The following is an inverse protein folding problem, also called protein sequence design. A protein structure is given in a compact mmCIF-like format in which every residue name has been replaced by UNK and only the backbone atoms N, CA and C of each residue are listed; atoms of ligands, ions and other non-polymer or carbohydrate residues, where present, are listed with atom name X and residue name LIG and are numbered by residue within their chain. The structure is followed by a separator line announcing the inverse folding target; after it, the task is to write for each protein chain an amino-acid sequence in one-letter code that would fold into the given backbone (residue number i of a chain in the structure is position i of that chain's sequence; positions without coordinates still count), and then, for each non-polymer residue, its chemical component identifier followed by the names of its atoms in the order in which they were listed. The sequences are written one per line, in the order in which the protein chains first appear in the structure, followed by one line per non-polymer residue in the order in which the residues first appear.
data_IF_008736300312
#
_entry.id   IF_008736300312
#
_cell.length_a   1.000
_cell.length_b   1.000
_cell.length_c   1.000
_cell.angle_alpha   90.00
_cell.angle_beta   90.00
_cell.angle_gamma   90.00
#
_symmetry.space_group_name_H-M   'P 1'
#
loop_
_entity.id
_entity.type
_entity.pdbx_description
1 polymer ?
#
# COMPACT_ATOMS: atom_id res chain seq x y z
N UNK A 1 -2.62 5.46 -20.86
CA UNK A 1 -3.98 6.23 -20.41
C UNK A 1 -3.76 5.99 -18.40
N UNK A 2 -3.92 7.67 -18.71
CA UNK A 2 -3.53 7.99 -17.07
C UNK A 2 -5.02 7.87 -16.47
N UNK A 3 -5.10 7.31 -15.56
CA UNK A 3 -6.72 6.71 -14.63
C UNK A 3 -7.06 8.38 -14.59
N UNK A 4 -7.89 8.36 -14.35
CA UNK A 4 -8.82 9.39 -13.33
C UNK A 4 -8.65 9.42 -11.93
N UNK A 5 -8.26 10.93 -11.60
CA UNK A 5 -7.44 10.81 -10.22
C UNK A 5 -8.13 11.83 -9.58
N UNK A 6 -9.47 12.19 -9.81
CA UNK A 6 -9.98 13.15 -9.48
C UNK A 6 -10.39 13.00 -8.28
N UNK A 7 -10.74 12.04 -7.99
CA UNK A 7 -11.34 11.35 -6.55
C UNK A 7 -10.46 11.84 -5.64
N UNK A 8 -8.97 11.79 -5.92
CA UNK A 8 -7.74 12.06 -4.77
C UNK A 8 -8.17 13.93 -4.05
N UNK A 9 -8.47 14.54 -4.88
CA UNK A 9 -8.67 16.01 -4.38
C UNK A 9 -9.45 16.15 -2.95
N UNK A 10 -10.41 14.97 -2.87
CA UNK A 10 -10.85 14.70 -1.54
C UNK A 10 -11.19 14.28 -0.17
N UNK A 11 -9.47 14.18 -0.52
CA UNK A 11 -8.75 12.86 0.56
C UNK A 11 -7.64 13.98 0.82
N UNK A 12 -7.24 14.22 2.17
CA UNK A 12 -6.03 15.01 2.94
C UNK A 12 -4.66 13.80 3.00
N UNK A 13 -5.26 12.44 3.02
CA UNK A 13 -4.34 11.33 3.54
C UNK A 13 -4.78 10.17 2.75
N UNK A 14 -3.66 9.61 1.48
CA UNK A 14 -4.23 8.72 0.66
C UNK A 14 -3.54 7.88 1.04
N UNK A 15 -2.99 6.42 1.44
CA UNK A 15 -2.48 5.17 1.51
C UNK A 15 -2.50 4.47 0.23
N UNK A 16 -1.33 4.03 -0.52
CA UNK A 16 -1.87 3.25 -1.43
C UNK A 16 -0.88 1.96 -0.78
N UNK A 17 -1.84 0.86 -0.62
CA UNK A 17 -0.80 -0.64 -0.30
C UNK A 17 -1.25 -1.57 -1.18
N UNK A 18 -0.81 -2.50 -1.26
CA UNK A 18 -0.78 -3.85 -2.23
C UNK A 18 0.49 -4.46 -2.77
N UNK A 19 0.56 -5.79 -3.06
CA UNK A 19 1.56 -6.77 -3.45
C UNK A 19 3.15 -5.44 -4.42
N UNK A 20 4.09 -6.12 -3.76
CA UNK A 20 5.54 -5.00 -4.68
C UNK A 20 5.41 -5.13 -6.09
N UNK A 21 5.26 -4.75 -7.17
CA UNK A 21 5.14 -4.82 -8.40
C UNK A 21 3.63 -4.22 -8.81
N UNK A 22 2.95 -4.04 -7.78
CA UNK A 22 1.34 -3.81 -8.18
C UNK A 22 0.69 -2.54 -8.69
N UNK A 23 2.17 -1.63 -8.81
CA UNK A 23 1.91 -0.53 -9.69
C UNK A 23 1.54 1.10 -8.56
N UNK A 24 1.55 0.34 -7.14
CA UNK A 24 1.62 1.51 -6.00
C UNK A 24 2.45 2.55 -6.26
N UNK A 25 3.40 2.96 -6.91
CA UNK A 25 4.58 4.07 -7.02
C UNK A 25 4.11 5.13 -7.83
N UNK A 26 4.21 3.91 -9.04
CA UNK A 26 2.89 4.64 -10.06
C UNK A 26 1.75 5.58 -9.70
N UNK A 27 0.92 5.55 -9.33
CA UNK A 27 -0.24 5.97 -8.48
C UNK A 27 0.08 7.01 -7.89
N UNK A 28 1.05 6.60 -6.48
CA UNK A 28 1.10 7.34 -5.43
C UNK A 28 1.96 8.56 -5.98
N UNK A 29 3.12 8.47 -7.05
CA UNK A 29 3.78 10.06 -7.57
C UNK A 29 2.48 10.98 -8.44
N UNK A 30 1.82 9.53 -9.15
CA UNK A 30 1.08 10.80 -10.41
C UNK A 30 -0.05 11.90 -9.10
N UNK A 31 -0.30 10.87 -7.98
CA UNK A 31 -1.46 11.38 -7.12
C UNK A 31 -0.52 12.30 -6.20
N UNK A 32 -0.12 12.25 -6.15
CA UNK A 32 1.14 13.32 -5.09
C UNK A 32 1.03 14.79 -6.16
N UNK A 33 1.58 14.54 -7.41
CA UNK A 33 1.86 15.70 -8.44
C UNK A 33 0.34 16.32 -8.30
N UNK A 34 -0.96 15.57 -8.78
CA UNK A 34 -1.80 15.90 -9.52
C UNK A 34 -2.63 16.66 -7.67
N UNK A 35 -2.01 16.82 -6.56
CA UNK A 35 -3.07 16.71 -5.32
C UNK A 35 -2.17 17.83 -4.80
N UNK A 36 -0.63 18.32 -5.55
CA UNK A 36 0.28 18.77 -4.82
C UNK A 36 0.95 18.33 -3.72
N UNK A 37 0.47 17.37 -2.93
CA UNK A 37 0.40 16.83 -1.89
C UNK A 37 2.11 16.09 -1.40
N UNK A 38 2.89 15.67 -0.37
CA UNK A 38 3.84 15.03 0.25
C UNK A 38 4.16 13.99 -0.54
N UNK A 39 4.49 13.23 -1.06
CA UNK A 39 5.11 11.65 -1.06
C UNK A 39 5.62 11.07 -0.25
N UNK A 40 5.23 10.20 0.60
CA UNK A 40 5.86 9.73 1.52
C UNK A 40 5.84 8.29 1.11
N UNK A 41 7.58 7.81 0.74
CA UNK A 41 7.72 6.54 0.36
C UNK A 41 8.04 5.80 2.03
N UNK A 42 7.47 4.66 2.18
CA UNK A 42 7.96 3.81 3.60
C UNK A 42 8.89 2.61 2.82
N UNK A 43 9.75 2.66 3.01
CA UNK A 43 10.81 1.75 3.02
C UNK A 43 10.99 0.71 4.07
N UNK A 44 11.56 0.21 4.01
CA UNK A 44 11.68 -0.97 5.20
C UNK A 44 12.93 -0.03 6.68
N UNK A 45 11.92 -0.53 7.69
CA UNK A 45 12.23 0.29 8.84
C UNK A 45 13.16 -0.67 9.49
N UNK A 46 14.61 -0.27 10.08
CA UNK A 46 15.15 -0.72 10.90
C UNK A 46 14.79 -2.09 11.87
N UNK A 47 15.94 -2.79 12.25
CA UNK A 47 14.97 -3.87 13.58
C UNK A 47 15.74 -3.13 14.50
N UNK A 48 14.27 -3.00 15.42
CA UNK A 48 14.24 -2.42 16.74
C UNK A 48 13.12 -0.69 16.79
N UNK A 49 13.10 -0.38 15.14
CA UNK A 49 12.46 0.88 15.12
C UNK A 49 10.73 0.82 15.84
N UNK A 50 10.64 1.15 17.00
CA UNK A 50 8.94 1.93 17.26
C UNK A 50 8.49 2.38 16.59
N UNK A 51 7.85 0.90 15.30
CA UNK A 51 7.11 1.70 14.61
C UNK A 51 5.48 2.08 14.33
N UNK A 52 4.91 2.16 15.72
CA UNK A 52 3.87 3.04 15.98
C UNK A 52 4.24 4.25 15.74
N UNK A 53 4.84 5.11 16.51
CA UNK A 53 5.63 5.86 17.13
C UNK A 53 5.57 6.55 15.92
N UNK A 54 6.63 5.65 14.75
CA UNK A 54 7.43 6.32 13.83
C UNK A 54 5.92 6.68 12.78
N UNK A 55 5.15 5.58 12.20
CA UNK A 55 3.85 5.92 12.06
C UNK A 55 3.25 6.95 12.49
N UNK A 56 2.68 7.17 13.16
CA UNK A 56 1.93 8.28 13.78
C UNK A 56 3.06 9.43 13.70
N UNK A 57 4.12 9.96 13.54
CA UNK A 57 4.85 11.15 13.81
C UNK A 57 5.13 11.11 11.84
N UNK A 58 4.69 10.38 11.19
CA UNK A 58 4.85 10.73 9.58
C UNK A 58 3.61 10.94 9.19
N UNK A 59 2.22 10.70 10.20
CA UNK A 59 1.09 11.07 9.79
C UNK A 59 0.74 11.91 10.45
N UNK A 60 1.40 12.89 11.65
CA UNK A 60 1.48 13.88 11.92
C UNK A 60 1.61 14.98 10.85
N UNK A 61 2.48 14.90 10.07
CA UNK A 61 3.19 15.72 9.02
C UNK A 61 1.90 17.19 8.37
N UNK A 62 2.47 18.03 8.27
CA UNK A 62 1.05 18.93 8.04
C UNK A 62 1.00 19.11 6.53
N UNK A 63 -0.17 19.80 6.42
CA UNK A 63 -0.67 19.15 4.73
C UNK A 63 -0.81 18.20 4.01
N UNK A 64 -1.08 17.61 3.17
CA UNK A 64 -1.53 16.87 2.24
C UNK A 64 -0.77 15.55 1.88
N UNK A 65 -1.11 14.92 2.39
CA UNK A 65 -0.04 13.48 2.71
C UNK A 65 -0.86 12.12 1.47
N UNK A 66 0.26 12.07 0.65
CA UNK A 66 0.54 10.01 0.00
C UNK A 66 1.28 9.39 0.08
N UNK A 67 1.35 8.07 0.77
CA UNK A 67 1.74 7.33 1.15
C UNK A 67 2.15 6.18 -0.03
N UNK A 68 3.34 6.00 -0.36
CA UNK A 68 3.71 4.88 -1.04
C UNK A 68 4.31 3.80 -0.31
N UNK A 69 3.16 2.86 -0.19
CA UNK A 69 3.24 1.74 1.13
C UNK A 69 3.17 2.73 2.91
N UNK A 70 3.15 2.06 3.05
CA UNK A 70 2.75 2.58 5.20
C UNK A 70 2.87 1.26 5.65
N UNK A 71 1.97 1.28 7.06
CA UNK A 71 2.06 0.29 8.12
C UNK A 71 1.22 -0.88 7.82
N UNK A 72 0.42 -1.27 6.83
CA UNK A 72 -0.33 -2.11 6.57
C UNK A 72 0.45 -3.33 6.05
N UNK A 73 1.83 -3.28 5.18
CA UNK A 73 2.64 -3.72 4.61
C UNK A 73 3.54 -4.34 5.68
N UNK A 74 3.68 -4.19 6.86
CA UNK A 74 4.33 -4.85 8.07
C UNK A 74 3.47 -6.39 8.54
N UNK A 75 1.59 -5.86 8.18
CA UNK A 75 1.23 -6.88 9.07
C UNK A 75 0.90 -7.98 8.05
N UNK A 76 1.06 -7.65 6.69
CA UNK A 76 1.56 -8.62 5.19
C UNK A 76 2.77 -9.18 5.32
N UNK A 77 3.77 -8.41 5.17
CA UNK A 77 5.38 -9.09 4.77
C UNK A 77 5.83 -9.47 5.63
N UNK A 78 5.30 -9.01 7.22
CA UNK A 78 6.18 -9.58 8.50
C UNK A 78 5.56 -11.27 9.12
N UNK A 79 4.82 -11.42 8.91
CA UNK A 79 4.40 -12.95 9.06
C UNK A 79 5.02 -13.69 7.90
N UNK A 80 4.66 -13.43 6.51
CA UNK A 80 5.40 -14.05 5.62
C UNK A 80 6.72 -14.38 5.32
N UNK A 81 7.68 -13.60 6.03
CA UNK A 81 9.05 -13.35 5.90
C UNK A 81 10.09 -13.57 7.22
N UNK A 82 8.97 -13.53 7.94
CA UNK A 82 9.90 -13.33 9.19
C UNK A 82 9.32 -14.23 10.48
N UNK A 83 8.65 -14.41 9.91
CA UNK A 83 7.31 -15.41 10.61
C UNK A 83 6.39 -14.98 11.99
N UNK A 84 6.78 -13.63 12.39
CA UNK A 84 6.22 -12.55 13.09
C UNK A 84 5.94 -10.96 12.67
N UNK A 85 4.81 -9.98 12.45
CA UNK A 85 4.19 -8.76 12.53
C UNK A 85 5.01 -8.15 13.81
N UNK A 86 5.54 -6.75 13.75
CA UNK A 86 5.99 -6.00 13.79
C UNK A 86 4.91 -4.82 15.07
N UNK A 87 3.91 -5.65 14.52
CA UNK A 87 2.59 -4.46 14.86
C UNK A 87 1.36 -5.59 14.83
N UNK A 88 1.22 -4.89 16.52
CA UNK A 88 -0.15 -5.53 16.34
C UNK A 88 -1.75 -4.77 15.77
N UNK A 89 -2.57 -5.72 16.11
CA UNK A 89 -4.07 -5.54 15.42
C UNK A 89 -4.33 -4.05 16.11
N UNK A 90 -4.05 -4.12 16.85
CA UNK A 90 -4.39 -2.57 18.07
C UNK A 90 -3.57 -1.23 17.64
N UNK A 91 -2.16 -1.79 17.57
CA UNK A 91 -1.39 -1.01 16.93
C UNK A 91 -1.90 -0.34 15.60
N UNK A 92 -2.47 -1.37 14.27
CA UNK A 92 -3.09 -0.74 13.23
C UNK A 92 -4.64 -0.05 13.59
N UNK A 93 -5.15 -0.87 14.30
CA UNK A 93 -6.52 -0.21 14.80
C UNK A 93 -6.45 1.04 14.97
N UNK A 94 -5.37 1.64 16.15
CA UNK A 94 -4.74 3.06 16.26
C UNK A 94 -4.33 3.93 14.73
N UNK A 95 -3.83 3.57 14.30
CA UNK A 95 -2.58 4.17 13.02
C UNK A 95 -3.93 4.31 11.80
N UNK A 96 -5.03 3.30 11.90
CA UNK A 96 -5.83 3.24 10.79
C UNK A 96 -6.66 4.96 11.18
N UNK A 97 -7.13 4.59 12.74
CA UNK A 97 -7.75 5.91 12.85
C UNK A 97 -7.01 7.47 13.05
N UNK A 98 -5.78 7.63 12.92
CA UNK A 98 -5.34 8.74 12.95
C UNK A 98 -5.38 8.82 11.47
N UNK A 99 -5.52 8.21 10.46
CA UNK A 99 -5.52 8.56 8.65
C UNK A 99 -6.55 9.03 8.30
N UNK A 100 -8.06 8.37 9.57
CA UNK A 100 -9.82 8.32 9.16
C UNK A 100 -9.34 9.66 9.92
N UNK A 101 -9.09 10.89 10.65
CA UNK A 101 -9.12 11.87 11.67
C UNK A 101 -8.11 12.86 10.64
N UNK A 102 -7.61 12.25 9.76
CA UNK A 102 -7.13 13.25 8.52
C UNK A 102 -7.65 13.07 7.39
N UNK A 103 -8.83 12.99 7.33
CA UNK A 103 -9.40 12.84 6.27
C UNK A 103 -9.23 11.94 4.88
N UNK A 104 -8.56 10.74 5.59
CA UNK A 104 -7.93 9.92 4.48
C UNK A 104 -8.72 8.50 4.36
N UNK A 105 -8.08 7.94 3.34
CA UNK A 105 -8.33 6.70 2.42
C UNK A 105 -7.27 5.93 2.38
N UNK A 106 -7.42 4.79 2.27
CA UNK A 106 -7.01 3.66 2.20
C UNK A 106 -7.08 3.05 0.48
N UNK A 107 -6.00 3.07 -0.47
CA UNK A 107 -6.66 2.65 -1.46
C UNK A 107 -5.33 0.80 -1.68
N UNK A 108 -6.34 0.06 -2.20
CA UNK A 108 -6.09 -1.11 -2.52
C UNK A 108 -5.30 -1.70 -3.96
N UNK A 109 -4.37 -1.54 -3.95
CA UNK A 109 -3.67 -1.51 -5.12
C UNK A 109 -3.31 -3.29 -6.26
N UNK A 110 -4.68 -3.71 -6.61
CA UNK A 110 -4.03 -5.30 -6.99
C UNK A 110 -3.73 -5.38 -8.40
N UNK A 111 -2.99 -6.58 -8.75
CA UNK A 111 -2.70 -6.68 -9.81
C UNK A 111 -2.46 -8.39 -9.90
N UNK A 112 -2.91 -9.34 -11.39
CA UNK A 112 -2.56 -11.02 -11.17
C UNK A 112 -0.52 -10.93 -10.92
N UNK A 113 -0.93 -12.09 -9.94
CA UNK A 113 0.38 -12.58 -9.61
C UNK A 113 1.49 -12.80 -10.94
N UNK A 114 1.01 -13.28 -12.10
CA UNK A 114 1.42 -13.13 -13.35
C UNK A 114 2.21 -11.95 -13.65
N UNK A 115 1.23 -10.93 -13.57
CA UNK A 115 1.52 -9.53 -14.26
C UNK A 115 2.96 -8.99 -13.24
N UNK A 116 2.27 -8.94 -11.80
CA UNK A 116 3.28 -8.46 -10.69
C UNK A 116 5.32 -9.39 -10.89
N UNK A 117 4.91 -10.40 -11.38
CA UNK A 117 5.79 -11.33 -11.40
C UNK A 117 6.85 -10.60 -13.00
N UNK A 118 5.71 -10.26 -13.86
CA UNK A 118 6.45 -9.75 -14.77
C UNK A 118 7.25 -8.45 -14.69
N UNK A 119 6.58 -7.70 -13.99
CA UNK A 119 7.20 -6.33 -13.65
C UNK A 119 8.09 -6.36 -12.85
N UNK A 120 8.09 -7.12 -11.90
CA UNK A 120 9.44 -7.31 -11.06
C UNK A 120 10.60 -8.00 -12.23
N UNK A 121 10.12 -8.44 -12.41
CA UNK A 121 11.26 -9.19 -13.52
C UNK A 121 11.93 -8.20 -14.72
N UNK A 122 10.79 -7.28 -15.16
CA UNK A 122 11.49 -6.25 -16.01
C UNK A 122 12.35 -5.03 -15.27
N UNK A 123 12.16 -5.04 -13.84
CA UNK A 123 12.88 -4.10 -12.72
C UNK A 123 14.34 -4.96 -12.74
N UNK A 124 14.28 -5.78 -12.89
CA UNK A 124 15.52 -6.64 -13.01
C UNK A 124 16.30 -7.17 -11.35
N UNK A 125 15.33 -7.36 -10.77
CA UNK A 125 14.98 -8.17 -9.58
C UNK A 125 15.71 -9.39 -9.66
N UNK A 126 17.10 -9.72 -8.75
CA UNK A 126 17.69 -10.95 -9.02
C UNK A 126 17.13 -12.18 -8.25
N UNK A 127 16.06 -11.79 -7.61
CA UNK A 127 15.89 -13.08 -7.06
C UNK A 127 14.13 -13.07 -6.96
N UNK A 128 13.28 -13.09 -7.93
CA UNK A 128 11.69 -12.73 -8.09
C UNK A 128 11.14 -14.16 -7.32
N UNK A 129 10.26 -13.93 -6.49
CA UNK A 129 9.16 -14.64 -5.50
C UNK A 129 8.47 -15.55 -6.90
N UNK A 130 8.25 -16.92 -6.37
CA UNK A 130 7.10 -17.77 -7.26
C UNK A 130 5.82 -17.48 -7.35
N UNK A 131 4.78 -18.21 -8.50
CA UNK A 131 3.77 -17.29 -8.50
C UNK A 131 2.72 -17.66 -7.49
N UNK A 132 2.80 -18.90 -6.71
CA UNK A 132 2.45 -19.33 -5.46
C UNK A 132 2.65 -17.63 -4.12
N UNK A 133 4.06 -17.83 -4.01
CA UNK A 133 4.45 -16.61 -2.93
C UNK A 133 3.87 -15.38 -3.40
N UNK A 134 3.51 -14.92 -4.39
CA UNK A 134 3.25 -13.90 -4.79
C UNK A 134 1.34 -13.65 -4.56
N UNK A 135 0.69 -14.77 -5.13
CA UNK A 135 -0.96 -15.26 -4.81
C UNK A 135 -1.05 -15.23 -3.28
N UNK A 136 -0.13 -15.93 -2.44
CA UNK A 136 0.08 -15.98 -0.99
C UNK A 136 -0.51 -13.93 -0.52
N UNK A 137 0.88 -13.56 -1.14
CA UNK A 137 0.83 -12.14 -0.71
C UNK A 137 -0.14 -11.18 -1.07
N UNK A 138 -0.79 -11.67 -2.39
CA UNK A 138 -1.89 -10.80 -2.61
C UNK A 138 -3.18 -11.36 -1.79
N UNK A 139 -3.60 -12.61 -1.57
CA UNK A 139 -4.43 -12.85 -0.89
C UNK A 139 -4.30 -12.85 0.86
N UNK A 140 -3.01 -12.08 1.72
CA UNK A 140 -3.06 -11.67 2.69
C UNK A 140 -2.76 -9.65 2.34
N UNK A 141 -2.71 -9.69 1.69
CA UNK A 141 -3.59 -8.09 1.37
C UNK A 141 -5.04 -7.62 1.33
N UNK A 142 -5.45 -8.84 0.23
CA UNK A 142 -7.16 -8.96 0.58
C UNK A 142 -7.94 -9.13 1.65
N UNK A 143 -7.22 -10.01 2.45
CA UNK A 143 -7.94 -10.45 3.96
C UNK A 143 -7.56 -8.90 4.65
N UNK A 144 -6.62 -8.21 5.08
CA UNK A 144 -6.16 -7.13 5.39
C UNK A 144 -6.94 -6.11 5.31
N UNK A 145 -7.37 -5.71 3.93
CA UNK A 145 -8.61 -5.35 3.51
C UNK A 145 -9.73 -5.05 3.69
N UNK A 146 -10.47 -6.52 3.68
CA UNK A 146 -11.42 -6.75 4.07
C UNK A 146 -11.49 -6.72 5.75
N UNK A 147 -10.44 -6.51 6.36
CA UNK A 147 -10.61 -5.65 7.69
C UNK A 147 -10.87 -4.65 7.44
N UNK A 148 -9.49 -4.02 7.04
CA UNK A 148 -9.89 -2.52 7.44
C UNK A 148 -11.60 -1.78 6.37
N UNK A 149 -12.14 -2.49 5.72
CA UNK A 149 -13.42 -2.29 5.18
C UNK A 149 -14.25 -1.66 6.15
N UNK A 150 -14.07 -2.93 7.48
CA UNK A 150 -15.14 -2.88 8.65
C UNK A 150 -14.93 -1.26 9.63
N UNK A 151 -14.11 -0.73 9.20
CA UNK A 151 -13.34 0.29 9.67
C UNK A 151 -13.89 1.70 8.86
N UNK A 152 -13.38 1.86 7.56
CA UNK A 152 -13.45 2.95 7.18
C UNK A 152 -13.80 2.48 5.44
N UNK A 153 -13.70 3.52 4.50
CA UNK A 153 -14.11 3.51 3.18
C UNK A 153 -12.35 3.10 2.58
N UNK A 154 -12.43 2.14 1.80
CA UNK A 154 -11.28 1.21 1.25
C UNK A 154 -11.50 1.75 -0.53
N UNK A 155 -10.81 2.43 -1.79
CA UNK A 155 -10.78 1.76 -2.42
C UNK A 155 -9.89 1.03 -3.51
N UNK A 156 -10.42 0.25 -4.24
CA UNK A 156 -9.81 -1.03 -5.03
C UNK A 156 -9.78 -0.08 -6.45
N UNK A 157 -8.09 -0.61 -6.87
CA UNK A 157 -7.36 -0.03 -8.27
C UNK A 157 -7.00 -1.49 -8.45
N UNK A 158 -7.51 -2.05 -9.54
CA UNK A 158 -6.51 -2.99 -10.20
C UNK A 158 -5.66 -2.33 -11.44
N UNK A 159 -4.36 -2.62 -11.62
CA UNK A 159 -3.50 -2.03 -12.54
C UNK A 159 -3.38 -3.58 -13.39
N UNK A 160 -4.00 -4.24 -13.54
CA UNK A 160 -3.40 -5.27 -14.96
C UNK A 160 -3.47 -4.80 -16.58
N UNK A 161 -2.76 -5.00 -17.23
CA UNK A 161 -2.62 -4.99 -18.66
C UNK A 161 -4.25 -4.93 -18.98
N UNK A 162 -5.24 -5.02 -19.98
CA UNK A 162 -5.49 -5.31 -21.04
C UNK A 162 -5.31 -6.21 -21.75
N UNK A 163 -5.42 -7.40 -21.15
CA UNK A 163 -4.72 -8.81 -22.09
C UNK A 163 -5.04 -8.60 -23.48
N UNK A 164 -4.35 -8.66 -24.31
CA UNK A 164 -4.08 -9.05 -25.56
C UNK A 164 -5.01 -10.19 -25.31
N UNK A 165 -6.22 -9.97 -25.74
CA UNK A 165 -7.00 -11.62 -26.19
C UNK A 165 -6.63 -11.45 -27.82
N UNK A 166 -5.71 -12.62 -27.62
CA UNK A 166 -5.34 -13.62 -28.45
C UNK A 166 -5.80 -14.90 -28.96
#
# INVERSE_FOLDING_TARGET
MMRDLDWAAAYDTIVFEGCDGAGKTTLATATAERTCATLIHSTLTPPGTDLPTAYSNLLDQPGRLVFDRCFLSELVYGPIYRGHARLSYQHMTTLVREVIERRGVFVHVTAPAAEIRRRLAARGESNLPSIDDLALICERYDDLFRAIETMTTVLHISTSHPDEDT
#
